data_IF_319699187644
#
_entry.id   IF_319699187644
#
_cell.length_a   1.000
_cell.length_b   1.000
_cell.length_c   1.000
_cell.angle_alpha   90.00
_cell.angle_beta   90.00
_cell.angle_gamma   90.00
#
_symmetry.space_group_name_H-M   'P 1'
#
loop_
_entity.id
_entity.type
_entity.pdbx_description
1 polymer ?
#
# COMPACT_ATOMS: atom_id res chain seq x y z
N UNK A 1 52.29 16.99 -69.23
CA UNK A 1 51.68 16.97 -70.74
C UNK A 1 50.24 15.80 -69.76
N UNK A 2 49.39 16.21 -70.40
CA UNK A 2 47.96 15.76 -70.10
C UNK A 2 47.15 16.65 -68.35
N UNK A 3 46.42 17.30 -69.25
CA UNK A 3 44.75 18.08 -68.15
C UNK A 3 44.10 16.70 -68.19
N UNK A 4 43.43 16.86 -66.85
CA UNK A 4 42.51 16.08 -66.59
C UNK A 4 41.43 16.36 -65.90
N UNK A 5 40.30 17.27 -66.68
CA UNK A 5 38.61 17.59 -66.38
C UNK A 5 38.35 17.22 -65.08
N UNK A 6 37.68 18.33 -64.11
CA UNK A 6 37.16 18.00 -63.03
C UNK A 6 35.78 18.25 -63.41
N UNK A 7 34.80 17.36 -63.27
CA UNK A 7 33.60 17.96 -63.32
C UNK A 7 32.95 17.70 -62.20
N UNK A 8 31.96 18.94 -61.90
CA UNK A 8 31.75 19.40 -60.85
C UNK A 8 29.90 19.14 -60.75
N UNK A 9 29.47 17.57 -59.87
CA UNK A 9 28.10 16.95 -60.03
C UNK A 9 27.98 17.78 -58.70
N UNK A 10 26.78 18.87 -58.87
CA UNK A 10 26.20 19.69 -57.98
C UNK A 10 24.76 18.30 -56.84
N UNK A 11 25.20 18.51 -55.64
CA UNK A 11 24.14 17.98 -55.00
C UNK A 11 23.31 18.58 -55.13
N UNK A 12 22.15 18.61 -54.96
CA UNK A 12 20.76 19.48 -54.67
C UNK A 12 20.53 18.78 -53.11
N UNK A 13 20.78 19.47 -52.06
CA UNK A 13 20.22 19.07 -50.76
C UNK A 13 18.58 19.57 -50.67
N UNK A 14 17.71 18.50 -51.09
CA UNK A 14 16.39 18.42 -50.53
C UNK A 14 15.94 18.50 -49.07
N UNK A 15 15.70 19.18 -48.34
CA UNK A 15 14.97 19.71 -47.15
C UNK A 15 13.72 18.94 -47.10
N UNK A 16 13.53 17.65 -46.13
CA UNK A 16 12.41 17.10 -46.17
C UNK A 16 11.93 17.90 -44.59
N UNK A 17 10.74 18.93 -44.69
CA UNK A 17 10.19 19.44 -43.78
C UNK A 17 9.35 18.49 -43.29
N UNK A 18 9.79 17.72 -42.00
CA UNK A 18 9.03 16.85 -41.35
C UNK A 18 7.81 18.07 -40.46
N UNK A 19 6.29 17.92 -41.18
CA UNK A 19 5.80 18.40 -40.37
C UNK A 19 5.45 17.00 -39.52
N UNK A 20 5.93 17.20 -37.98
CA UNK A 20 5.33 16.24 -36.81
C UNK A 20 4.00 16.91 -36.66
N UNK A 21 2.95 16.06 -36.92
CA UNK A 21 1.56 16.45 -36.42
C UNK A 21 1.73 15.61 -35.17
N UNK A 22 2.30 16.86 -33.85
CA UNK A 22 1.67 16.88 -32.68
C UNK A 22 0.50 16.78 -32.66
N UNK A 23 -0.38 15.71 -32.46
CA UNK A 23 -1.83 15.26 -31.77
C UNK A 23 -1.39 16.39 -30.19
N UNK A 24 -1.95 17.32 -30.28
CA UNK A 24 -2.40 17.77 -28.98
C UNK A 24 -3.81 17.57 -29.19
N UNK A 25 -4.22 16.55 -27.78
CA UNK A 25 -5.71 16.22 -27.66
C UNK A 25 -6.33 17.60 -27.84
N UNK A 26 -7.29 17.52 -28.79
CA UNK A 26 -8.16 18.45 -29.03
C UNK A 26 -8.86 18.83 -27.76
N UNK A 27 -9.30 20.37 -26.91
CA UNK A 27 -9.89 20.58 -26.20
C UNK A 27 -11.64 19.96 -25.83
N UNK A 28 -11.84 19.75 -26.91
CA UNK A 28 -13.08 18.43 -27.03
C UNK A 28 -13.34 17.15 -26.45
N UNK A 29 -12.51 16.21 -26.39
CA UNK A 29 -11.84 15.03 -25.39
C UNK A 29 -12.24 15.46 -23.90
N UNK A 30 -12.20 16.88 -23.16
CA UNK A 30 -12.16 17.08 -21.90
C UNK A 30 -13.81 17.49 -21.32
N UNK A 31 -14.86 17.08 -21.96
CA UNK A 31 -16.17 16.41 -21.93
C UNK A 31 -16.71 15.34 -21.29
N UNK A 32 -16.06 14.80 -21.20
CA UNK A 32 -16.30 12.97 -21.29
C UNK A 32 -15.35 12.07 -19.89
N UNK A 33 -14.78 12.92 -19.18
CA UNK A 33 -14.35 12.88 -18.24
C UNK A 33 -15.03 11.66 -16.95
N UNK A 34 -15.00 10.12 -17.02
CA UNK A 34 -15.51 9.31 -15.93
C UNK A 34 -15.34 9.94 -14.94
N UNK A 35 -15.92 9.34 -13.41
CA UNK A 35 -15.67 9.68 -12.20
C UNK A 35 -14.15 9.70 -11.45
N UNK A 36 -14.18 8.07 -11.86
CA UNK A 36 -12.89 7.61 -11.70
C UNK A 36 -11.42 8.46 -12.49
N UNK A 37 -11.55 8.68 -13.68
CA UNK A 37 -10.34 9.86 -14.05
C UNK A 37 -10.72 10.95 -13.11
N UNK A 38 -11.88 12.12 -12.76
CA UNK A 38 -11.67 13.04 -12.32
C UNK A 38 -10.94 12.93 -10.74
N UNK A 39 -11.66 11.61 -10.00
CA UNK A 39 -10.85 11.17 -8.64
C UNK A 39 -8.96 10.81 -8.77
N UNK A 40 -8.79 10.45 -10.49
CA UNK A 40 -7.35 10.12 -10.44
C UNK A 40 -6.43 11.63 -10.45
N UNK A 41 -7.28 12.65 -11.13
CA UNK A 41 -6.71 13.80 -11.27
C UNK A 41 -6.65 14.77 -9.79
N UNK A 42 -7.69 14.66 -8.96
CA UNK A 42 -7.63 14.76 -7.49
C UNK A 42 -6.87 13.93 -6.68
N UNK A 43 -6.60 12.71 -6.63
CA UNK A 43 -5.16 11.89 -6.25
C UNK A 43 -3.81 12.45 -6.68
N UNK A 44 -4.02 12.90 -7.54
CA UNK A 44 -2.15 14.16 -8.01
C UNK A 44 -2.31 15.15 -7.89
N UNK A 45 -3.66 16.22 -7.36
CA UNK A 45 -3.46 17.12 -7.33
C UNK A 45 -2.94 17.76 -5.92
N UNK A 46 -1.71 18.43 -6.04
CA UNK A 46 -1.04 19.34 -5.21
C UNK A 46 -2.03 20.44 -4.79
N UNK A 47 -2.54 20.86 -5.49
CA UNK A 47 -3.56 21.88 -4.85
C UNK A 47 -3.90 21.52 -3.51
N UNK A 48 -4.82 20.71 -3.35
CA UNK A 48 -5.30 20.54 -1.82
C UNK A 48 -4.33 20.28 -0.84
N UNK A 49 -3.23 20.65 -0.71
CA UNK A 49 -2.91 20.56 0.15
C UNK A 49 -2.40 21.90 0.71
N UNK A 50 -1.93 22.74 1.96
CA UNK A 50 -2.02 24.25 2.47
C UNK A 50 -1.08 24.76 1.77
N UNK A 51 0.54 24.29 1.37
CA UNK A 51 1.25 24.87 1.00
C UNK A 51 1.37 24.46 -0.99
N UNK A 52 0.96 23.73 -1.27
CA UNK A 52 0.58 23.44 -2.95
C UNK A 52 1.66 22.61 -3.55
N UNK A 53 2.36 21.70 -2.65
CA UNK A 53 3.22 20.59 -2.99
C UNK A 53 3.48 19.58 -2.61
N UNK A 54 1.88 19.18 -1.80
CA UNK A 54 1.74 17.45 -1.76
C UNK A 54 -0.06 17.43 -2.00
N UNK A 55 0.36 15.75 -2.75
CA UNK A 55 -0.78 15.04 -2.99
C UNK A 55 -1.24 13.64 -2.57
N UNK A 56 -2.18 13.20 -2.79
CA UNK A 56 -2.48 11.46 -2.16
C UNK A 56 -0.84 11.05 -3.05
N UNK A 57 -0.65 11.17 -4.04
CA UNK A 57 0.52 10.18 -4.83
C UNK A 57 1.90 10.74 -4.17
N UNK A 58 2.11 11.86 -3.25
CA UNK A 58 3.41 12.16 -2.36
C UNK A 58 3.61 10.82 -1.38
N UNK A 59 2.82 10.21 -0.82
CA UNK A 59 2.67 9.63 0.18
C UNK A 59 2.24 8.53 -0.18
N UNK A 60 1.61 8.37 -1.92
CA UNK A 60 0.97 7.08 -1.82
C UNK A 60 1.48 7.26 -3.74
N UNK A 61 3.05 6.69 -3.62
CA UNK A 61 3.15 7.15 -5.19
C UNK A 61 3.02 5.71 -6.23
N UNK A 62 2.93 5.90 -7.31
CA UNK A 62 2.12 4.84 -8.09
C UNK A 62 2.87 4.27 -8.75
N UNK A 63 4.59 4.93 -9.03
CA UNK A 63 5.59 4.57 -9.38
C UNK A 63 6.32 3.00 -8.64
N UNK A 64 6.14 3.03 -7.68
CA UNK A 64 6.60 2.07 -6.35
C UNK A 64 5.47 1.49 -5.15
N UNK A 65 4.56 0.94 -5.79
CA UNK A 65 3.76 0.45 -5.02
C UNK A 65 2.36 0.94 -4.12
N UNK A 66 2.52 2.56 -4.45
CA UNK A 66 1.49 3.45 -3.82
C UNK A 66 1.78 3.56 -2.34
N UNK A 67 3.23 3.24 -1.94
CA UNK A 67 3.65 4.12 -0.63
C UNK A 67 4.51 4.82 -0.43
N UNK A 68 4.84 5.38 0.36
CA UNK A 68 5.82 6.54 0.71
C UNK A 68 7.21 6.11 1.12
N UNK A 69 7.81 6.27 -0.49
CA UNK A 69 9.18 6.22 -0.94
C UNK A 69 10.09 7.03 -0.71
N UNK A 70 9.66 8.22 -0.20
CA UNK A 70 10.89 9.56 0.17
C UNK A 70 12.02 9.40 1.36
N UNK A 71 12.59 9.09 0.81
CA UNK A 71 14.09 9.37 1.84
C UNK A 71 14.14 10.02 2.90
N UNK A 72 15.39 10.07 3.73
CA UNK A 72 15.90 10.87 4.85
C UNK A 72 17.28 11.54 4.14
N UNK A 73 17.93 12.10 5.07
CA UNK A 73 18.86 13.17 4.88
C UNK A 73 20.15 11.65 4.52
N UNK A 74 19.97 10.74 5.23
CA UNK A 74 20.79 9.52 4.92
C UNK A 74 20.85 8.26 4.06
N UNK A 75 19.79 9.09 3.07
CA UNK A 75 18.94 8.10 1.94
C UNK A 75 18.54 6.54 2.09
N UNK A 76 17.88 6.90 3.54
CA UNK A 76 17.02 5.94 3.97
C UNK A 76 15.97 6.05 3.86
N UNK A 77 14.81 5.23 3.38
CA UNK A 77 13.19 5.03 3.02
C UNK A 77 12.76 5.45 4.36
N UNK A 78 12.07 6.66 5.00
CA UNK A 78 11.55 7.13 5.84
C UNK A 78 10.12 6.16 6.68
N UNK A 79 10.08 5.57 7.61
CA UNK A 79 9.67 4.47 8.67
C UNK A 79 8.35 5.52 8.15
N UNK A 80 8.03 6.60 8.24
CA UNK A 80 6.73 7.43 8.50
C UNK A 80 6.25 8.92 7.37
N UNK A 81 5.51 8.88 6.54
CA UNK A 81 5.27 10.20 5.56
C UNK A 81 5.57 11.38 6.69
N UNK A 82 6.14 12.23 5.31
CA UNK A 82 6.80 13.72 6.24
C UNK A 82 5.55 14.58 5.65
N UNK A 83 5.26 15.80 6.46
CA UNK A 83 3.81 16.12 6.19
C UNK A 83 4.11 17.54 5.33
N UNK A 84 3.25 18.38 4.73
CA UNK A 84 3.89 19.52 3.98
C UNK A 84 4.59 20.33 4.09
N UNK A 85 4.98 20.53 5.37
CA UNK A 85 5.88 21.53 6.26
C UNK A 85 7.20 21.12 5.68
N UNK A 86 7.07 20.02 5.06
CA UNK A 86 8.38 19.36 5.20
C UNK A 86 8.90 19.28 6.62
N UNK A 87 8.45 19.24 7.39
CA UNK A 87 9.22 19.07 9.20
C UNK A 87 7.99 18.26 9.89
N UNK A 88 6.65 17.81 9.58
CA UNK A 88 6.25 17.15 10.85
C UNK A 88 6.24 16.04 10.15
N UNK A 89 6.29 14.78 11.05
CA UNK A 89 6.05 13.55 10.88
C UNK A 89 5.01 12.87 11.10
N UNK A 90 4.23 11.81 10.59
CA UNK A 90 3.35 10.84 10.86
C UNK A 90 3.78 9.62 12.24
N UNK A 91 2.91 9.45 12.67
CA UNK A 91 3.06 8.19 13.47
C UNK A 91 3.15 6.73 13.44
N UNK A 92 2.88 6.68 12.01
CA UNK A 92 2.63 5.31 11.13
C UNK A 92 2.84 5.18 9.98
N UNK A 93 3.35 4.24 9.27
CA UNK A 93 3.83 3.63 7.73
C UNK A 93 2.94 4.01 7.08
N UNK A 94 2.69 5.15 6.13
CA UNK A 94 2.17 4.82 4.81
C UNK A 94 1.29 3.41 4.03
N UNK A 95 0.31 2.89 4.57
CA UNK A 95 0.16 1.50 3.84
C UNK A 95 -0.21 1.93 2.26
N UNK A 96 -0.06 0.22 1.77
CA UNK A 96 -0.27 1.11 0.16
C UNK A 96 -1.61 0.88 -0.06
N UNK A 97 -1.89 1.98 -0.94
CA UNK A 97 -3.65 2.15 -1.54
C UNK A 97 -3.82 1.09 -2.69
N UNK A 98 -2.84 0.32 -3.05
CA UNK A 98 -3.16 -1.17 -3.78
C UNK A 98 -4.06 -2.34 -2.96
N UNK A 99 -5.54 -2.34 -3.76
CA UNK A 99 -6.07 -3.76 -3.33
C UNK A 99 -6.86 -3.27 -2.05
N UNK A 100 -7.11 -1.97 -1.62
CA UNK A 100 -7.46 -1.04 -0.43
C UNK A 100 -9.15 -1.07 -0.95
N UNK A 101 -9.56 -1.16 -1.77
CA UNK A 101 -10.80 -1.47 -2.63
C UNK A 101 -11.77 -2.42 -1.85
N UNK A 102 -11.12 -3.83 -1.61
CA UNK A 102 -11.76 -4.79 -0.96
C UNK A 102 -11.44 -5.01 0.44
N UNK A 103 -11.35 -4.14 1.13
CA UNK A 103 -11.40 -4.22 2.39
C UNK A 103 -13.19 -3.68 2.63
N UNK A 104 -13.73 -4.51 3.79
CA UNK A 104 -14.94 -4.36 3.65
C UNK A 104 -14.98 -2.85 4.44
N UNK A 105 -16.58 -2.16 4.88
CA UNK A 105 -16.63 -1.47 6.07
C UNK A 105 -16.53 -1.91 7.48
N UNK A 106 -15.93 -1.12 8.34
CA UNK A 106 -15.82 -0.90 9.22
C UNK A 106 -16.67 -1.71 10.57
N UNK A 107 -16.75 -2.82 10.60
CA UNK A 107 -17.87 -3.69 11.75
C UNK A 107 -17.35 -4.75 12.25
N UNK A 108 -18.34 -5.00 13.47
CA UNK A 108 -18.11 -6.59 14.13
C UNK A 108 -18.35 -7.57 13.67
N UNK A 109 -17.75 -8.03 13.33
CA UNK A 109 -17.96 -10.08 12.92
C UNK A 109 -17.30 -10.87 13.46
N UNK A 110 -18.04 -12.08 12.93
CA UNK A 110 -17.76 -13.54 13.83
C UNK A 110 -17.35 -14.31 12.23
N UNK A 111 -15.85 -14.97 11.98
CA UNK A 111 -15.15 -15.49 11.13
C UNK A 111 -14.83 -16.87 11.48
N UNK A 112 -15.31 -17.78 10.53
CA UNK A 112 -14.93 -19.21 11.20
C UNK A 112 -13.40 -19.59 10.79
N UNK A 113 -12.79 -20.41 11.54
CA UNK A 113 -11.11 -20.93 11.00
C UNK A 113 -11.54 -21.98 10.54
N UNK A 114 -11.66 -22.03 9.42
CA UNK A 114 -11.37 -23.64 8.54
C UNK A 114 -10.55 -23.76 8.96
N UNK A 115 -10.23 -25.37 8.64
CA UNK A 115 -9.77 -26.19 8.88
C UNK A 115 -8.62 -26.21 10.00
N UNK A 116 -8.57 -24.93 10.60
CA UNK A 116 -7.75 -24.54 12.10
C UNK A 116 -8.19 -25.01 13.55
N UNK A 117 -7.60 -25.29 14.48
CA UNK A 117 -7.61 -25.60 15.75
C UNK A 117 -7.80 -24.66 16.38
N UNK A 118 -7.77 -23.04 15.77
CA UNK A 118 -7.63 -21.87 16.32
C UNK A 118 -9.78 -22.02 16.51
N UNK A 119 -9.55 -21.57 18.00
CA UNK A 119 -11.16 -20.82 17.48
C UNK A 119 -11.28 -20.17 16.95
N UNK A 120 -13.12 -19.56 16.23
CA UNK A 120 -13.51 -18.55 15.29
C UNK A 120 -13.25 -17.33 15.87
N UNK A 121 -12.75 -16.54 15.16
CA UNK A 121 -12.68 -15.53 15.45
C UNK A 121 -13.98 -14.40 15.61
N UNK A 122 -13.71 -13.34 16.56
CA UNK A 122 -14.85 -12.46 16.76
C UNK A 122 -14.31 -11.13 17.12
N UNK A 123 -14.38 -10.21 16.58
CA UNK A 123 -14.03 -8.90 16.55
C UNK A 123 -14.29 -7.92 15.91
N UNK A 124 -13.82 -7.15 15.85
CA UNK A 124 -13.82 -5.89 14.82
C UNK A 124 -13.23 -6.15 13.49
N UNK A 125 -13.64 -5.90 12.30
CA UNK A 125 -13.30 -6.15 10.89
C UNK A 125 -13.26 -5.18 9.64
N UNK A 126 -12.21 -4.77 8.85
CA UNK A 126 -12.51 -3.99 7.63
C UNK A 126 -11.82 -2.60 7.84
N UNK A 127 -13.03 -1.81 7.31
CA UNK A 127 -12.62 -0.18 7.64
C UNK A 127 -11.52 0.32 7.06
N UNK A 128 -10.97 1.06 6.95
CA UNK A 128 -9.51 2.03 6.36
C UNK A 128 -8.64 2.40 7.93
N UNK A 129 -7.12 3.08 6.90
CA UNK A 129 -5.98 3.17 7.95
C UNK A 129 -5.88 2.00 8.30
N UNK A 130 -4.86 1.50 9.85
CA UNK A 130 -4.05 0.80 10.18
C UNK A 130 -5.00 0.33 11.55
N UNK A 131 -6.27 1.09 11.99
CA UNK A 131 -6.89 1.20 12.71
C UNK A 131 -8.49 1.32 12.77
N UNK A 132 -9.06 1.03 11.14
CA UNK A 132 -10.28 0.88 11.13
C UNK A 132 -11.20 1.83 11.31
N UNK A 133 -10.46 3.39 11.75
CA UNK A 133 -10.70 4.83 12.40
C UNK A 133 -12.18 5.18 10.86
N UNK A 134 -11.62 5.29 9.76
CA UNK A 134 -12.69 5.59 8.34
C UNK A 134 -13.23 4.22 8.26
N UNK A 135 -14.51 4.32 7.79
CA UNK A 135 -15.60 3.46 7.54
C UNK A 135 -14.89 2.32 5.92
N UNK A 136 -14.95 3.35 5.12
CA UNK A 136 -14.77 2.81 3.48
C UNK A 136 -13.30 4.20 3.25
N UNK A 137 -13.33 3.70 1.95
CA UNK A 137 -12.14 4.42 1.52
C UNK A 137 -12.64 6.20 1.04
N UNK A 138 -14.22 6.56 0.73
CA UNK A 138 -13.97 7.44 0.64
C UNK A 138 -14.26 8.68 1.89
N UNK A 139 -14.54 8.25 2.95
CA UNK A 139 -14.49 8.38 4.52
C UNK A 139 -13.13 8.56 4.56
N UNK A 140 -11.89 7.47 4.21
CA UNK A 140 -10.53 7.47 4.52
C UNK A 140 -10.03 9.05 3.72
N UNK A 141 -10.44 9.14 2.29
CA UNK A 141 -9.85 9.72 1.47
C UNK A 141 -9.83 11.55 2.07
N UNK A 142 -11.19 11.66 2.86
CA UNK A 142 -11.05 13.18 3.25
C UNK A 142 -10.34 13.04 4.88
N UNK A 143 -9.56 12.30 5.03
CA UNK A 143 -8.88 12.50 6.27
C UNK A 143 -7.57 13.43 5.92
N UNK A 144 -6.42 12.49 5.17
CA UNK A 144 -5.47 13.53 5.08
C UNK A 144 -5.21 14.88 4.57
N UNK A 145 -6.37 15.84 3.80
CA UNK A 145 -6.44 16.96 2.99
C UNK A 145 -6.37 17.93 4.58
N UNK A 146 -7.35 17.77 5.25
CA UNK A 146 -7.65 18.20 6.99
C UNK A 146 -6.73 17.96 7.78
N UNK A 147 -5.50 16.79 7.64
CA UNK A 147 -4.66 16.49 9.12
C UNK A 147 -3.36 16.98 9.05
N UNK A 148 -3.70 17.55 10.26
CA UNK A 148 -2.25 18.66 10.91
C UNK A 148 -1.15 18.51 10.29
N UNK A 149 -0.64 16.70 10.73
CA UNK A 149 0.83 16.54 10.33
C UNK A 149 0.92 16.39 9.03
N UNK A 150 0.03 15.97 7.77
CA UNK A 150 -0.10 15.41 6.87
C UNK A 150 -0.60 16.48 5.30
N UNK A 151 -1.15 17.11 4.86
CA UNK A 151 -1.46 18.16 3.88
C UNK A 151 -2.11 19.56 4.71
N UNK A 152 -2.53 19.58 5.88
CA UNK A 152 -2.65 20.67 6.63
C UNK A 152 -3.57 22.11 6.03
N UNK A 153 -4.85 21.15 5.20
CA UNK A 153 -5.47 22.30 4.90
C UNK A 153 -6.64 22.67 6.39
N UNK A 154 -6.97 23.75 6.43
CA UNK A 154 -6.91 24.23 7.71
C UNK A 154 -9.08 24.10 7.99
N UNK A 155 -9.67 23.72 6.53
CA UNK A 155 -10.68 23.32 6.47
C UNK A 155 -11.34 22.77 5.21
N UNK A 156 -12.39 21.87 5.01
CA UNK A 156 -12.92 21.50 3.78
C UNK A 156 -13.53 22.98 3.45
N UNK A 157 -13.55 24.03 3.13
CA UNK A 157 -13.74 25.19 2.58
C UNK A 157 -12.75 25.59 1.94
N UNK A 158 -11.39 25.76 2.27
CA UNK A 158 -10.51 25.95 1.56
C UNK A 158 -10.34 24.83 0.61
N UNK A 159 -10.58 23.66 1.18
CA UNK A 159 -10.56 22.60 0.42
C UNK A 159 -11.16 22.56 -1.39
N UNK A 160 -12.46 22.98 -1.14
CA UNK A 160 -13.21 23.33 -1.85
C UNK A 160 -13.06 24.39 -2.52
N UNK A 161 -12.62 25.48 -2.57
CA UNK A 161 -12.30 26.65 -2.73
C UNK A 161 -11.10 26.51 -3.76
N UNK A 162 -9.82 25.78 -3.82
CA UNK A 162 -8.83 25.06 -4.57
C UNK A 162 -9.46 24.06 -5.86
N UNK A 163 -10.74 23.58 -5.42
CA UNK A 163 -11.24 22.84 -6.25
C UNK A 163 -11.65 23.39 -7.58
N UNK A 164 -11.69 25.14 -7.18
CA UNK A 164 -12.97 25.91 -7.90
C UNK A 164 -12.00 26.66 -8.81
N UNK A 165 -10.86 26.83 -8.07
CA UNK A 165 -9.87 27.17 -9.18
C UNK A 165 -9.54 26.59 -10.72
N UNK A 166 -10.13 25.17 -10.77
CA UNK A 166 -10.21 24.68 -12.03
C UNK A 166 -11.17 24.58 -12.47
N UNK A 167 -11.18 25.14 -13.84
CA UNK A 167 -12.69 25.01 -14.28
C UNK A 167 -13.20 23.73 -14.70
N UNK A 168 -11.92 22.96 -15.18
CA UNK A 168 -12.32 21.19 -15.49
C UNK A 168 -12.86 20.72 -14.47
N UNK A 169 -12.57 20.97 -12.87
CA UNK A 169 -13.24 20.19 -11.75
C UNK A 169 -14.31 21.10 -11.49
N UNK A 170 -14.33 22.19 -11.97
CA UNK A 170 -15.78 22.72 -11.42
C UNK A 170 -16.92 22.33 -13.11
N UNK A 171 -16.49 21.68 -13.80
CA UNK A 171 -17.62 21.38 -14.79
C UNK A 171 -17.71 19.76 -14.31
N UNK A 172 -16.87 18.78 -13.98
CA UNK A 172 -17.06 17.43 -13.82
C UNK A 172 -17.82 17.73 -12.52
N UNK A 173 -17.76 18.26 -11.77
CA UNK A 173 -18.58 18.38 -10.27
C UNK A 173 -19.91 18.58 -10.19
N UNK A 174 -20.39 19.63 -11.32
CA UNK A 174 -21.69 20.38 -11.90
C UNK A 174 -21.77 19.23 -12.25
N UNK A 175 -21.63 18.19 -13.33
CA UNK A 175 -21.59 17.31 -14.38
C UNK A 175 -22.23 16.15 -13.39
N UNK A 176 -20.99 15.56 -12.40
CA UNK A 176 -21.56 14.63 -11.70
C UNK A 176 -22.52 14.76 -9.78
N UNK A 177 -22.33 15.80 -9.65
CA UNK A 177 -23.12 15.71 -8.45
C UNK A 177 -23.94 16.55 -8.36
N UNK A 178 -24.31 17.43 -9.44
CA UNK A 178 -25.47 18.96 -9.70
C UNK A 178 -24.99 20.32 -9.68
N UNK A 179 -25.72 21.04 -10.40
CA UNK A 179 -25.22 22.26 -10.69
C UNK A 179 -24.76 23.74 -9.74
N UNK A 180 -25.19 23.10 -8.08
CA UNK A 180 -25.37 24.11 -7.23
C UNK A 180 -24.49 23.08 -6.25
N UNK A 181 -23.24 22.09 -6.62
CA UNK A 181 -22.59 21.02 -5.92
C UNK A 181 -21.65 22.04 -4.73
N UNK A 182 -21.29 23.02 -5.78
CA UNK A 182 -20.53 24.77 -4.95
C UNK A 182 -21.00 25.42 -3.92
N UNK A 183 -21.87 25.45 -3.82
CA UNK A 183 -22.88 25.89 -2.98
C UNK A 183 -22.93 25.41 -1.50
N UNK A 184 -22.58 24.06 -1.49
CA UNK A 184 -22.30 23.46 -0.21
C UNK A 184 -21.42 23.05 -0.17
N UNK A 185 -20.48 23.42 0.66
CA UNK A 185 -19.00 23.00 0.59
C UNK A 185 -18.63 21.52 1.21
N UNK A 186 -19.71 21.58 2.11
CA UNK A 186 -19.35 19.96 2.95
C UNK A 186 -19.88 18.94 1.56
N UNK A 187 -20.80 19.02 1.15
CA UNK A 187 -21.08 18.43 0.23
C UNK A 187 -20.27 18.21 -1.19
N UNK A 188 -19.93 19.31 -1.49
CA UNK A 188 -18.65 19.02 -2.69
C UNK A 188 -17.30 18.26 -2.03
N UNK A 189 -16.82 18.56 -0.78
CA UNK A 189 -15.71 17.99 -0.21
C UNK A 189 -16.26 16.45 -0.39
N UNK A 190 -17.19 15.94 0.76
CA UNK A 190 -17.78 14.57 0.26
C UNK A 190 -17.92 14.09 -0.98
N UNK A 191 -18.20 14.83 -2.29
CA UNK A 191 -17.80 14.31 -3.63
C UNK A 191 -16.74 13.59 -4.09
N UNK A 192 -15.55 14.71 -3.82
CA UNK A 192 -14.51 14.70 -3.77
C UNK A 192 -13.41 14.02 -3.14
N UNK A 193 -13.90 13.17 -2.56
CA UNK A 193 -13.54 12.11 -1.54
C UNK A 193 -14.12 10.75 -2.17
N UNK A 194 -15.44 10.61 -2.87
CA UNK A 194 -15.86 10.05 -3.80
C UNK A 194 -15.69 9.67 -5.02
N UNK A 195 -15.14 10.81 -5.59
CA UNK A 195 -14.00 10.64 -6.84
C UNK A 195 -12.60 9.90 -6.44
N UNK A 196 -12.06 10.10 -5.70
CA UNK A 196 -11.10 9.76 -5.08
C UNK A 196 -11.34 8.12 -4.73
N UNK A 197 -12.07 7.38 -4.31
CA UNK A 197 -12.76 6.22 -3.94
C UNK A 197 -12.85 5.56 -5.71
N UNK A 198 -13.55 6.18 -6.49
CA UNK A 198 -14.01 5.67 -7.40
C UNK A 198 -12.36 5.35 -8.60
N UNK A 199 -11.43 6.18 -8.14
CA UNK A 199 -10.35 6.26 -8.61
C UNK A 199 -9.86 4.85 -8.60
N UNK A 200 -9.67 4.47 -6.92
CA UNK A 200 -9.23 3.59 -6.29
C UNK A 200 -9.37 2.45 -6.53
N UNK A 201 -10.79 2.28 -6.88
CA UNK A 201 -11.40 0.97 -7.08
C UNK A 201 -11.14 0.76 -8.27
N UNK A 202 -10.43 1.13 -9.55
CA UNK A 202 -9.48 1.13 -10.69
C UNK A 202 -8.91 0.04 -10.60
N UNK A 203 -8.90 -0.96 -11.90
CA UNK A 203 -8.15 -2.27 -12.36
C UNK A 203 -6.48 -1.52 -12.17
N UNK A 204 -6.19 -0.10 -12.23
CA UNK A 204 -4.97 0.67 -12.08
C UNK A 204 -4.34 0.25 -11.13
N UNK A 205 -5.17 0.47 -9.95
CA UNK A 205 -4.87 -0.02 -8.75
C UNK A 205 -4.95 -0.92 -8.46
N UNK A 206 -5.87 -1.74 -8.47
CA UNK A 206 -5.97 -3.62 -8.08
C UNK A 206 -5.38 -4.11 -9.63
N UNK A 207 -4.56 -4.53 -10.59
CA UNK A 207 -4.69 -5.16 -11.21
C UNK A 207 -5.03 -6.54 -11.41
N UNK A 208 -4.06 -7.51 -10.37
CA UNK A 208 -4.17 -8.93 -10.10
C UNK A 208 -3.30 -9.42 -11.30
N UNK A 209 -2.13 -8.96 -11.31
CA UNK A 209 -1.25 -9.41 -12.65
C UNK A 209 0.31 -9.94 -12.17
N UNK A 210 0.34 -10.05 -10.80
CA UNK A 210 1.40 -10.93 -9.97
C UNK A 210 1.64 -11.83 -11.20
N UNK A 211 3.13 -12.16 -10.81
CA UNK A 211 3.51 -13.60 -10.81
C UNK A 211 2.53 -15.10 -10.29
N UNK A 212 1.96 -14.78 -9.47
CA UNK A 212 1.40 -15.83 -8.70
C UNK A 212 -0.08 -15.59 -9.69
N UNK A 213 -0.96 -14.57 -9.48
CA UNK A 213 -2.22 -14.71 -10.86
C UNK A 213 -1.78 -15.07 -11.98
N UNK A 214 -1.26 -15.09 -12.68
CA UNK A 214 0.01 -15.39 -14.16
C UNK A 214 -0.43 -17.18 -13.71
N UNK A 215 0.30 -17.82 -12.80
CA UNK A 215 0.60 -18.70 -12.38
C UNK A 215 -0.73 -19.74 -12.22
N UNK A 216 -1.66 -18.44 -11.53
CA UNK A 216 -2.98 -19.28 -11.61
C UNK A 216 -3.89 -19.37 -12.76
N UNK A 217 -3.24 -18.61 -13.81
CA UNK A 217 -4.24 -18.68 -15.36
C UNK A 217 -3.23 -19.04 -15.69
N UNK A 218 -2.29 -20.40 -15.71
CA UNK A 218 -1.36 -20.92 -16.56
C UNK A 218 -0.60 -20.22 -17.54
N UNK A 219 -0.37 -18.77 -17.48
CA UNK A 219 0.63 -18.20 -18.06
C UNK A 219 2.33 -17.94 -17.53
N UNK A 220 2.28 -18.89 -16.12
CA UNK A 220 3.85 -18.22 -15.52
C UNK A 220 3.94 -19.84 -14.89
N UNK A 221 4.92 -20.21 -14.64
CA UNK A 221 5.30 -21.11 -13.55
C UNK A 221 5.95 -20.91 -12.28
N UNK A 222 5.69 -21.46 -10.99
CA UNK A 222 6.86 -21.27 -9.69
C UNK A 222 7.84 -21.62 -9.75
N UNK A 223 8.94 -20.99 -9.53
CA UNK A 223 10.57 -21.57 -9.23
C UNK A 223 10.39 -23.08 -7.80
N UNK A 224 11.21 -24.02 -7.88
CA UNK A 224 10.99 -24.81 -6.70
C UNK A 224 10.71 -24.26 -5.50
N UNK A 225 11.63 -23.14 -5.35
CA UNK A 225 11.20 -22.47 -4.13
C UNK A 225 10.16 -21.25 -3.71
N UNK A 226 9.48 -20.65 -4.95
CA UNK A 226 8.20 -19.98 -4.85
C UNK A 226 7.32 -21.44 -4.20
N UNK A 227 7.17 -22.31 -5.15
CA UNK A 227 6.03 -23.42 -4.88
C UNK A 227 6.29 -24.13 -3.33
N UNK A 228 7.62 -23.76 -2.84
CA UNK A 228 7.56 -24.94 -1.40
C UNK A 228 7.33 -23.59 -0.32
N UNK A 229 7.60 -22.43 -0.94
CA UNK A 229 7.23 -21.52 -0.04
C UNK A 229 5.67 -21.18 0.14
N UNK A 230 4.76 -21.12 -1.21
CA UNK A 230 3.30 -21.18 -1.33
C UNK A 230 2.95 -22.38 -0.39
N UNK A 231 3.36 -23.71 -0.39
CA UNK A 231 3.10 -24.59 0.45
C UNK A 231 3.33 -24.72 1.84
N UNK A 232 4.24 -24.00 2.52
CA UNK A 232 4.88 -23.76 3.86
C UNK A 232 3.60 -22.29 4.28
N UNK A 233 3.29 -21.36 3.38
CA UNK A 233 2.47 -20.15 3.49
C UNK A 233 0.85 -20.68 4.09
N UNK A 234 0.38 -21.59 3.42
CA UNK A 234 -0.81 -22.34 3.66
C UNK A 234 -0.86 -23.49 4.19
N UNK A 235 0.01 -24.00 5.22
CA UNK A 235 0.29 -24.72 5.69
C UNK A 235 0.04 -24.55 7.16
N UNK A 236 -1.44 -25.02 7.80
CA UNK A 236 -1.80 -25.04 9.06
C UNK A 236 -0.92 -25.52 10.38
N UNK A 237 0.00 -26.51 9.29
CA UNK A 237 0.71 -27.16 10.52
C UNK A 237 2.27 -26.51 10.76
N UNK A 238 2.78 -25.84 9.89
CA UNK A 238 4.17 -25.55 9.90
C UNK A 238 4.09 -24.06 10.19
N UNK A 239 3.44 -23.15 9.55
CA UNK A 239 3.34 -22.05 9.50
C UNK A 239 2.39 -20.91 10.28
N UNK A 240 1.08 -21.31 9.82
CA UNK A 240 -0.35 -20.61 10.31
C UNK A 240 -0.12 -18.95 9.55
N UNK A 241 0.72 -18.65 8.76
CA UNK A 241 0.46 -16.97 7.69
C UNK A 241 -0.98 -16.78 7.53
N UNK A 242 -1.87 -18.12 6.21
CA UNK A 242 -2.90 -18.08 5.79
C UNK A 242 -4.26 -18.01 6.83
N UNK A 243 -3.78 -18.00 8.09
CA UNK A 243 -4.84 -17.55 8.96
C UNK A 243 -5.41 -16.22 9.31
N UNK A 244 -4.49 -15.64 8.97
CA UNK A 244 -4.76 -14.29 9.06
C UNK A 244 -4.89 -13.84 7.68
N UNK A 245 -4.04 -14.22 6.57
CA UNK A 245 -3.51 -13.48 5.47
C UNK A 245 -4.35 -14.79 4.52
N UNK A 246 -5.30 -15.20 4.63
CA UNK A 246 -6.30 -15.68 3.91
C UNK A 246 -6.04 -15.30 2.47
N UNK A 247 -6.16 -16.28 1.85
CA UNK A 247 -5.86 -15.98 -0.02
C UNK A 247 -7.48 -15.29 -0.60
N UNK A 248 -8.64 -15.78 -0.12
CA UNK A 248 -9.92 -15.11 -0.19
C UNK A 248 -10.64 -15.14 1.11
N UNK A 249 -10.74 -13.91 1.43
CA UNK A 249 -11.38 -14.20 2.67
C UNK A 249 -12.74 -13.75 2.45
N UNK A 250 -13.82 -14.36 3.86
CA UNK A 250 -15.24 -14.11 3.55
C UNK A 250 -15.85 -14.06 2.42
N UNK A 251 -15.67 -14.98 1.42
CA UNK A 251 -16.77 -14.60 0.10
C UNK A 251 -16.12 -13.72 -1.08
N UNK A 252 -15.22 -13.34 -0.83
CA UNK A 252 -14.28 -12.18 -1.65
C UNK A 252 -13.92 -13.04 -2.81
N UNK A 253 -14.27 -12.92 -4.50
CA UNK A 253 -14.30 -13.76 -5.53
C UNK A 253 -12.20 -13.37 -5.47
N UNK A 254 -11.84 -12.47 -5.23
CA UNK A 254 -10.20 -12.13 -4.81
C UNK A 254 -9.22 -12.23 -4.14
N UNK A 255 -8.33 -12.71 -4.51
CA UNK A 255 -7.17 -13.18 -3.58
C UNK A 255 -6.00 -11.72 -3.12
N UNK A 256 -6.89 -11.60 -1.88
CA UNK A 256 -5.83 -10.09 -1.15
C UNK A 256 -4.79 -10.80 -0.20
N UNK A 257 -5.06 -12.12 0.64
CA UNK A 257 -3.89 -12.32 1.26
C UNK A 257 -4.55 -11.50 2.68
N UNK A 258 -5.49 -11.18 3.11
CA UNK A 258 -5.29 -10.53 4.48
C UNK A 258 -7.01 -10.81 4.61
N UNK A 259 -7.62 -11.26 5.77
CA UNK A 259 -8.94 -11.55 6.11
C UNK A 259 -9.33 -10.46 6.98
N UNK A 260 -8.87 -8.64 7.03
CA UNK A 260 -8.68 -7.73 6.83
C UNK A 260 -9.18 -7.86 9.15
N UNK A 261 -9.18 -8.49 9.45
CA UNK A 261 -9.48 -8.59 11.39
C UNK A 261 -8.23 -8.09 11.87
N UNK A 262 -8.48 -7.90 13.32
CA UNK A 262 -7.54 -6.85 13.79
C UNK A 262 -6.80 -7.60 15.30
N UNK A 263 -5.21 -7.80 14.67
CA UNK A 263 -4.18 -8.62 16.10
C UNK A 263 -3.43 -7.35 16.29
N UNK A 264 -2.75 -8.04 17.42
CA UNK A 264 -1.41 -7.67 18.14
C UNK A 264 -0.65 -8.45 18.51
N UNK A 265 0.19 -8.17 17.11
CA UNK A 265 1.21 -9.33 16.93
C UNK A 265 2.92 -9.18 17.80
N UNK A 266 2.64 -7.84 18.06
CA UNK A 266 4.03 -7.75 19.49
C UNK A 266 4.52 -7.18 18.68
N UNK A 267 4.78 -6.17 17.77
CA UNK A 267 5.46 -5.21 16.85
C UNK A 267 5.88 -4.20 18.20
N UNK A 268 7.34 -4.60 18.23
CA UNK A 268 8.44 -3.42 19.04
C UNK A 268 8.19 -1.81 18.61
N UNK A 269 8.60 -0.81 19.40
CA UNK A 269 8.48 0.25 19.51
C UNK A 269 10.03 0.71 18.72
N UNK A 270 9.41 1.61 17.41
CA UNK A 270 10.25 1.81 15.82
C UNK A 270 11.22 3.57 16.96
N UNK A 271 12.47 3.30 17.14
CA UNK A 271 12.68 4.10 17.75
C UNK A 271 13.62 5.88 17.09
N UNK A 272 13.02 5.48 15.74
CA UNK A 272 13.02 6.72 14.89
C UNK A 272 12.27 7.42 15.12
N UNK A 273 10.85 7.01 15.91
CA UNK A 273 9.80 8.02 15.99
C UNK A 273 9.65 8.85 17.22
N UNK A 274 10.22 8.38 18.48
CA UNK A 274 10.64 9.33 19.21
C UNK A 274 9.07 9.71 19.30
N UNK A 275 8.49 8.57 19.90
CA UNK A 275 6.92 8.63 20.65
C UNK A 275 6.85 8.33 22.01
N UNK A 276 6.24 8.96 22.59
CA UNK A 276 6.30 9.38 24.51
C UNK A 276 5.15 7.86 24.68
N UNK A 277 4.61 7.63 23.81
CA UNK A 277 3.71 6.14 24.39
C UNK A 277 3.28 5.63 23.51
N UNK A 278 3.24 4.27 23.63
CA UNK A 278 2.75 2.96 22.45
C UNK A 278 1.35 3.42 21.53
N UNK A 279 1.66 3.57 20.43
CA UNK A 279 0.28 3.33 19.20
C UNK A 279 -0.78 2.35 20.21
N UNK A 280 -1.62 3.24 20.21
CA UNK A 280 -3.07 1.73 20.90
C UNK A 280 -3.76 1.50 19.66
N UNK A 281 -3.21 0.99 18.63
CA UNK A 281 -4.07 0.51 17.30
C UNK A 281 -5.59 1.02 17.33
N UNK A 282 -5.84 -0.01 17.46
CA UNK A 282 -7.36 0.08 17.26
C UNK A 282 -8.25 0.67 18.34
N UNK A 283 -7.80 0.23 19.53
CA UNK A 283 -8.43 1.45 20.66
C UNK A 283 -8.24 3.01 20.53
N UNK A 284 -7.50 3.47 19.44
CA UNK A 284 -7.79 4.92 18.72
C UNK A 284 -8.81 4.81 17.97
N UNK A 285 -9.53 4.23 17.55
CA UNK A 285 -10.45 4.11 16.75
C UNK A 285 -11.84 4.79 17.50
N UNK A 286 -12.42 5.91 17.40
CA UNK A 286 -13.62 6.72 18.06
C UNK A 286 -15.02 5.38 18.48
N UNK A 287 -15.45 4.49 17.28
CA UNK A 287 -16.33 3.32 17.87
C UNK A 287 -15.77 2.42 18.63
N UNK A 288 -14.77 1.92 19.19
CA UNK A 288 -13.68 1.33 19.83
C UNK A 288 -13.10 1.89 21.88
N UNK A 289 -14.65 1.27 22.37
CA UNK A 289 -14.35 1.21 23.87
C UNK A 289 -13.49 0.55 24.35
N UNK A 290 -13.23 -0.80 24.48
CA UNK A 290 -12.52 -1.91 25.18
C UNK A 290 -11.18 -1.84 25.19
N UNK A 291 -10.44 -1.41 26.12
CA UNK A 291 -9.06 -0.90 26.14
C UNK A 291 -8.48 -3.05 25.72
N UNK A 292 -9.29 -4.17 25.48
CA UNK A 292 -8.54 -5.21 24.91
C UNK A 292 -8.24 -4.93 24.13
N UNK A 293 -8.28 -3.78 23.06
CA UNK A 293 -8.37 -3.79 21.66
C UNK A 293 -6.91 -2.83 21.50
N UNK A 294 -6.53 -2.38 22.57
CA UNK A 294 -5.19 -1.53 22.30
C UNK A 294 -3.89 -1.92 21.43
N UNK A 295 -3.34 -1.63 20.98
CA UNK A 295 -2.02 -2.00 20.11
C UNK A 295 -2.41 -3.49 18.79
N UNK A 296 -3.73 -3.42 18.25
CA UNK A 296 -4.22 -4.48 17.64
C UNK A 296 -4.12 -3.48 16.39
N UNK A 297 -3.50 -4.19 15.42
CA UNK A 297 -3.98 -3.62 13.78
C UNK A 297 -4.55 -4.09 12.99
N UNK A 298 -4.81 -4.00 11.64
CA UNK A 298 -5.71 -4.31 10.49
C UNK A 298 -4.67 -5.51 10.11
N UNK A 299 -5.53 -6.51 9.57
CA UNK A 299 -4.17 -7.61 8.86
C UNK A 299 -4.06 -6.52 7.46
N UNK A 300 -2.64 -6.44 7.14
CA UNK A 300 -2.86 -5.67 5.60
C UNK A 300 -2.77 -6.47 4.48
N UNK A 301 -3.34 -6.43 3.39
CA UNK A 301 -2.99 -7.17 1.78
C UNK A 301 -1.28 -7.94 1.75
N UNK A 302 -0.99 -8.95 1.91
CA UNK A 302 -0.10 -9.27 0.68
C UNK A 302 0.29 -9.14 -0.17
N UNK A 303 -0.41 -8.59 -0.80
CA UNK A 303 -0.25 -7.73 -2.57
C UNK A 303 0.93 -6.78 -2.35
N UNK A 304 1.80 -6.86 -3.39
CA UNK A 304 2.85 -5.99 -3.34
C UNK A 304 4.09 -5.69 -2.26
N UNK A 305 3.71 -6.45 -1.40
CA UNK A 305 4.84 -6.57 0.11
C UNK A 305 6.04 -6.79 -0.12
N UNK A 306 6.56 -7.69 -0.93
CA UNK A 306 7.60 -7.53 -1.64
C UNK A 306 8.92 -5.98 -2.30
N UNK A 307 7.75 -5.08 -1.92
CA UNK A 307 8.21 -3.66 -2.60
C UNK A 307 7.47 -2.75 -1.83
N UNK A 308 7.29 -2.85 -0.68
CA UNK A 308 6.36 -1.89 0.07
C UNK A 308 6.99 -1.65 1.10
N UNK A 309 8.12 -2.12 1.82
CA UNK A 309 8.89 -1.43 2.61
C UNK A 309 8.82 -0.12 3.28
N UNK A 310 9.14 0.29 4.23
CA UNK A 310 9.19 -0.27 5.37
C UNK A 310 8.04 -0.88 6.41
N UNK A 311 8.22 -2.09 6.92
CA UNK A 311 6.96 -2.81 7.23
C UNK A 311 6.85 -2.61 9.05
N UNK A 312 5.79 -3.09 9.04
CA UNK A 312 4.78 -2.59 10.36
C UNK A 312 4.21 -1.82 10.00
N UNK A 313 3.36 -0.96 11.14
CA UNK A 313 2.09 0.13 11.37
C UNK A 313 3.21 1.07 11.52
N UNK A 314 4.40 0.83 12.52
CA UNK A 314 5.01 2.06 12.55
C UNK A 314 6.94 1.92 11.52
N UNK A 315 6.92 1.00 10.31
CA UNK A 315 7.73 0.96 9.55
C UNK A 315 9.16 0.65 10.80
N UNK A 316 9.00 -0.18 11.29
CA UNK A 316 9.92 -0.59 12.35
C UNK A 316 11.24 -1.66 11.80
N UNK A 317 11.00 -2.69 10.79
CA UNK A 317 11.83 -3.76 9.33
C UNK A 317 11.51 -2.80 8.31
N UNK A 318 13.04 -3.22 7.95
CA UNK A 318 13.32 -2.87 6.79
C UNK A 318 13.51 -3.84 5.58
N UNK A 319 13.58 -5.25 6.11
CA UNK A 319 13.90 -6.69 4.96
C UNK A 319 12.10 -7.17 5.34
N UNK A 320 12.16 -7.29 4.13
CA UNK A 320 10.83 -8.85 4.35
C UNK A 320 11.27 -10.00 5.03
N UNK A 321 12.51 -10.48 4.60
CA UNK A 321 13.14 -11.57 5.73
C UNK A 321 13.27 -11.24 6.96
N UNK A 322 13.35 -9.91 7.35
CA UNK A 322 13.29 -9.67 9.04
C UNK A 322 12.06 -9.97 9.34
N UNK A 323 10.56 -9.85 8.55
CA UNK A 323 9.81 -9.52 8.84
C UNK A 323 9.45 -11.38 9.42
N UNK A 324 9.65 -12.39 8.48
CA UNK A 324 9.41 -13.39 8.83
C UNK A 324 10.20 -14.01 9.82
N UNK A 325 10.85 -13.87 10.13
CA UNK A 325 12.24 -14.24 11.14
C UNK A 325 11.66 -13.73 12.65
N UNK A 326 10.87 -12.41 12.43
CA UNK A 326 9.94 -11.94 13.59
C UNK A 326 8.81 -12.86 14.32
N UNK A 327 8.39 -13.32 13.29
CA UNK A 327 6.95 -14.26 13.27
C UNK A 327 7.58 -15.30 13.92
N UNK A 328 8.93 -15.91 13.23
CA UNK A 328 9.52 -17.20 14.05
C UNK A 328 10.08 -17.10 15.32
N UNK A 329 10.29 -15.67 15.84
CA UNK A 329 11.02 -15.94 16.81
C UNK A 329 9.99 -16.11 18.34
N UNK A 330 8.93 -15.85 18.24
CA UNK A 330 7.56 -16.40 19.11
C UNK A 330 7.40 -17.84 19.61
N UNK A 331 8.45 -18.55 18.57
CA UNK A 331 8.41 -19.97 18.42
C UNK A 331 9.27 -20.49 19.81
N UNK A 332 8.63 -21.54 20.74
CA UNK A 332 9.65 -21.97 21.37
C UNK A 332 11.18 -22.82 20.84
N UNK A 333 12.19 -22.18 21.22
CA UNK A 333 13.65 -22.80 20.88
C UNK A 333 13.38 -22.56 19.31
N UNK A 334 13.15 -21.08 18.42
CA UNK A 334 13.34 -20.60 17.35
C UNK A 334 14.60 -20.54 17.22
N UNK A 335 15.66 -20.47 16.36
CA UNK A 335 16.94 -20.01 16.08
C UNK A 335 17.20 -18.44 15.53
N UNK A 336 15.72 -17.73 15.50
CA UNK A 336 16.06 -16.17 14.97
C UNK A 336 15.69 -15.95 16.23
N UNK A 337 16.56 -15.47 17.08
CA UNK A 337 16.91 -15.22 18.41
C UNK A 337 17.32 -13.99 18.58
N UNK A 338 17.40 -13.17 17.41
CA UNK A 338 17.97 -11.64 17.22
C UNK A 338 17.42 -11.28 16.01
N UNK A 339 17.27 -9.55 16.15
CA UNK A 339 16.98 -8.97 14.70
C UNK A 339 18.21 -9.05 13.86
N UNK A 340 18.32 -9.61 12.85
CA UNK A 340 19.04 -9.63 11.22
C UNK A 340 19.45 -8.25 10.92
N UNK A 341 18.55 -7.37 11.30
CA UNK A 341 18.78 -5.86 10.83
C UNK A 341 20.10 -5.00 11.87
N UNK A 342 19.66 -5.23 12.96
CA UNK A 342 20.50 -5.10 13.79
C UNK A 342 21.45 -6.25 14.82
N UNK A 343 21.57 -7.40 14.55
CA UNK A 343 22.54 -7.90 15.34
C UNK A 343 21.81 -8.30 17.31
N UNK A 344 20.81 -7.65 17.15
CA UNK A 344 20.51 -7.72 18.36
C UNK A 344 19.34 -8.27 18.93
N UNK A 345 19.35 -8.78 20.20
CA UNK A 345 17.94 -9.61 20.67
C UNK A 345 16.58 -8.95 20.32
N UNK A 346 15.54 -9.39 20.07
CA UNK A 346 14.28 -8.70 19.79
C UNK A 346 13.78 -8.12 20.88
N UNK A 347 13.41 -6.68 20.44
CA UNK A 347 12.95 -5.72 21.60
C UNK A 347 11.32 -6.30 21.56
N UNK A 348 11.24 -6.01 23.05
CA UNK A 348 10.01 -6.06 23.39
C UNK A 348 8.77 -5.54 22.89
N UNK A 349 7.39 -6.04 22.71
CA UNK A 349 6.42 -5.61 22.06
C UNK A 349 6.03 -4.26 22.45
N UNK A 350 5.67 -3.28 21.97
CA UNK A 350 5.26 -2.17 22.56
C UNK A 350 3.70 -2.49 23.45
N UNK A 351 3.13 -2.93 23.02
CA UNK A 351 1.48 -3.08 24.03
C UNK A 351 1.55 -4.82 24.50
N UNK A 352 1.99 -5.26 25.90
CA UNK A 352 2.61 -6.85 25.34
C UNK A 352 1.13 -7.25 26.62
N UNK A 353 0.36 -6.64 26.54
CA UNK A 353 -0.77 -6.90 27.58
C UNK A 353 -2.24 -7.53 26.56
N UNK A 354 -2.39 -7.69 25.63
CA UNK A 354 -3.46 -7.99 24.51
C UNK A 354 -2.58 -8.45 23.33
N UNK A 355 -1.65 -8.90 23.40
CA UNK A 355 -0.24 -10.16 22.58
C UNK A 355 -1.39 -11.17 21.76
N UNK A 356 -1.56 -11.47 20.72
CA UNK A 356 -2.46 -12.79 20.17
C UNK A 356 -1.27 -13.53 20.17
N UNK A 357 -1.29 -14.22 21.76
CA UNK A 357 0.07 -15.06 21.92
C UNK A 357 -0.76 -17.03 21.52
N UNK A 358 -2.12 -16.52 21.37
CA UNK A 358 -2.37 -17.96 20.53
C UNK A 358 -2.04 -17.89 18.98
N UNK A 359 -1.97 -17.29 18.47
CA UNK A 359 -1.74 -17.45 16.91
C UNK A 359 -0.36 -17.09 16.76
N UNK A 360 0.07 -16.48 17.30
CA UNK A 360 1.79 -16.48 17.30
C UNK A 360 2.39 -17.49 17.84
N UNK A 361 2.06 -18.63 18.46
CA UNK A 361 2.91 -19.62 19.18
C UNK A 361 2.63 -20.76 18.19
N UNK A 362 0.86 -20.76 17.18
CA UNK A 362 0.43 -22.19 16.70
C UNK A 362 1.18 -22.11 15.17
N UNK A 363 2.67 -22.72 15.85
CA UNK A 363 3.11 -22.95 14.31
C UNK A 363 4.81 -23.81 14.63
N UNK A 364 5.30 -24.11 13.86
CA UNK A 364 6.84 -24.74 13.74
C UNK A 364 7.68 -23.97 13.60
N UNK A 365 8.76 -24.31 14.05
CA UNK A 365 10.36 -23.15 13.92
C UNK A 365 10.79 -23.48 12.73
N UNK A 366 10.84 -22.22 11.85
CA UNK A 366 11.68 -22.24 10.93
C UNK A 366 13.18 -22.96 10.41
N UNK A 367 13.21 -23.16 9.65
CA UNK A 367 15.16 -23.62 9.03
C UNK A 367 15.15 -22.20 8.10
N UNK A 368 15.97 -21.78 7.59
CA UNK A 368 16.32 -20.39 7.29
C UNK A 368 16.55 -20.89 5.54
N UNK A 369 16.62 -22.07 5.34
CA UNK A 369 15.82 -22.40 3.74
C UNK A 369 14.76 -22.05 3.57
N UNK A 370 13.60 -22.08 4.35
CA UNK A 370 12.16 -22.29 4.78
C UNK A 370 11.79 -20.67 4.76
N UNK A 371 12.60 -19.57 5.31
CA UNK A 371 12.42 -18.22 5.49
C UNK A 371 12.88 -17.59 4.09
N UNK A 372 13.82 -18.01 3.41
CA UNK A 372 13.71 -18.02 2.21
C UNK A 372 12.81 -18.70 1.53
N UNK A 373 12.40 -19.40 1.20
CA UNK A 373 11.46 -20.12 0.26
C UNK A 373 9.88 -19.11 0.54
N UNK A 374 9.62 -18.75 1.97
CA UNK A 374 8.57 -17.87 2.11
C UNK A 374 8.44 -16.28 1.27
N UNK A 375 9.75 -16.16 1.67
CA UNK A 375 10.15 -14.61 1.18
C UNK A 375 9.89 -15.03 -0.56
N UNK A 376 10.44 -15.79 -1.11
CA UNK A 376 10.23 -15.98 -2.49
C UNK A 376 8.62 -16.10 -2.85
N UNK A 377 7.88 -16.58 -2.27
CA UNK A 377 6.62 -16.57 -2.57
C UNK A 377 5.99 -15.57 -2.13
N UNK A 378 6.01 -15.15 -1.17
CA UNK A 378 5.48 -13.56 -0.89
C UNK A 378 6.06 -12.47 -2.16
N UNK A 379 7.34 -12.25 -3.05
CA UNK A 379 7.65 -11.39 -4.10
C UNK A 379 6.98 -12.30 -4.85
N UNK A 380 6.05 -12.93 -5.25
CA UNK A 380 5.15 -13.36 -6.26
C UNK A 380 4.06 -12.90 -5.98
N UNK A 381 3.41 -12.47 -5.41
CA UNK A 381 2.62 -11.33 -5.14
C UNK A 381 2.73 -9.80 -5.33
N UNK A 382 3.69 -9.73 -6.40
CA UNK A 382 3.74 -8.63 -6.60
C UNK A 382 3.31 -7.79 -8.03
N UNK A 383 2.46 -6.90 -8.16
CA UNK A 383 1.93 -6.59 -9.48
C UNK A 383 3.29 -6.42 -10.56
N UNK A 384 2.53 -6.90 -11.95
CA UNK A 384 4.32 -7.20 -13.39
C UNK A 384 4.71 -5.66 -12.81
N UNK A 385 3.52 -4.77 -13.38
CA UNK A 385 4.63 -3.18 -13.32
C UNK A 385 5.83 -3.04 -12.20
N UNK A 386 5.57 -3.79 -10.96
CA UNK A 386 6.46 -3.44 -10.09
C UNK A 386 7.54 -4.71 -9.37
N UNK A 387 7.83 -5.53 -10.69
CA UNK A 387 8.54 -7.16 -10.40
C UNK A 387 10.04 -6.45 -10.51
N UNK A 388 10.15 -5.37 -11.30
CA UNK A 388 11.82 -4.68 -11.65
C UNK A 388 12.07 -4.42 -9.96
N UNK A 389 11.41 -3.84 -9.19
CA UNK A 389 11.83 -3.32 -8.12
C UNK A 389 11.98 -4.03 -6.88
N UNK A 390 11.93 -5.59 -7.26
CA UNK A 390 11.90 -6.19 -6.06
C UNK A 390 13.64 -6.65 -5.80
N UNK A 391 13.99 -6.38 -4.83
CA UNK A 391 15.15 -6.45 -4.52
C UNK A 391 15.97 -7.86 -3.84
N UNK A 392 17.16 -8.66 -4.36
CA UNK A 392 17.29 -9.98 -4.11
C UNK A 392 17.82 -10.08 -2.08
N UNK A 393 18.41 -9.12 -1.96
CA UNK A 393 18.95 -8.93 -0.75
C UNK A 393 19.36 -10.42 0.07
N UNK A 394 20.03 -11.45 -0.93
CA UNK A 394 21.12 -11.85 -1.02
C UNK A 394 19.98 -13.75 -0.95
N UNK A 395 18.44 -13.42 -1.45
CA UNK A 395 17.77 -14.57 -1.74
C UNK A 395 17.60 -15.12 -3.12
N UNK A 396 17.60 -15.52 -3.61
CA UNK A 396 17.84 -16.23 -5.10
C UNK A 396 16.59 -17.11 -5.18
N UNK A 397 15.89 -16.36 -5.91
CA UNK A 397 14.11 -17.13 -6.13
C UNK A 397 14.38 -18.13 -7.45
N UNK A 398 14.73 -18.02 -8.35
CA UNK A 398 15.15 -18.77 -9.48
C UNK A 398 15.43 -20.20 -9.52
N UNK A 399 15.10 -21.30 -10.14
CA UNK A 399 15.84 -22.43 -10.40
C UNK A 399 17.04 -21.97 -10.91
N UNK A 400 18.32 -23.22 -10.57
CA UNK A 400 19.57 -22.82 -10.56
C UNK A 400 19.32 -23.29 -12.17
N UNK A 401 20.08 -22.91 -13.36
CA UNK A 401 19.98 -23.14 -14.68
C UNK A 401 20.47 -24.84 -14.87
#
# INVERSE_FOLDING_TARGET
>A
MLLSRISLIGLGMMTAVLTGCQNNPSADNRSDLTEAELGRLLFFDVNLSHNRRQSCATCHNPAEGFVDTRRDENGEIRPVSLGTDEHSLGTRNAPTVTYAAFAPDFHWGKHARFNSQQPDYEGYVGGQFHDGRAKDLAEQAGGPPLNSVEMQMPGKGLVVERLQENPLYVQAFQRFYGSDIFEQPTQAFEAMTQAIEAFEKTPEVSPFDSKYDRVLRGEASFSFKERSGKALFFSQQFTNCATCHQAQPNGHARETFTNFEYHNIGVPPNPALNLDEPDPGLFANPAVSDPVHRGKFKVPTLRNVAVTGPYMHNGVFKDLRTVVEFYDHFLMGSRHTQNPETDQAWSKPAVPETLAGTELKDARKLKPIQVEQLVCFLRTLTDQRYEHLIEENGIQCADPE
#
